data_IF_649196185448
#
_entry.id   IF_649196185448
#
_cell.length_a   1.000
_cell.length_b   1.000
_cell.length_c   1.000
_cell.angle_alpha   90.00
_cell.angle_beta   90.00
_cell.angle_gamma   90.00
#
_symmetry.space_group_name_H-M   'P 1'
#
loop_
_entity.id
_entity.type
_entity.pdbx_description
1 polymer ?
#
# COMPACT_ATOMS: atom_id res chain seq x y z
N UNK A 1 -19.75 27.43 23.21
CA UNK A 1 -18.11 27.82 22.77
C UNK A 1 -17.48 26.58 22.56
N UNK A 2 -17.32 26.23 21.07
CA UNK A 2 -16.50 24.88 20.86
C UNK A 2 -15.30 24.53 20.99
N UNK A 3 -14.83 23.66 21.85
CA UNK A 3 -13.40 22.75 21.85
C UNK A 3 -12.86 22.28 20.89
N UNK A 4 -11.86 23.12 20.33
CA UNK A 4 -11.08 22.69 19.33
C UNK A 4 -9.99 21.21 19.43
N UNK A 5 -10.43 20.27 19.12
CA UNK A 5 -9.82 18.82 19.51
C UNK A 5 -7.99 19.62 18.62
N UNK A 6 -7.45 19.04 19.53
CA UNK A 6 -5.97 19.21 18.74
C UNK A 6 -5.80 17.72 18.58
N UNK A 7 -5.93 17.31 17.48
CA UNK A 7 -5.92 15.90 17.15
C UNK A 7 -4.42 15.46 16.41
N UNK A 8 -3.76 16.37 16.03
CA UNK A 8 -2.87 16.21 14.85
C UNK A 8 -1.15 16.02 16.51
N UNK A 9 -0.72 15.29 16.68
CA UNK A 9 0.21 15.64 17.78
C UNK A 9 1.53 15.83 16.40
N UNK A 10 2.41 16.69 16.77
CA UNK A 10 3.76 17.06 16.36
C UNK A 10 4.75 15.91 16.24
N UNK A 11 4.66 14.27 16.68
CA UNK A 11 5.70 13.50 16.86
C UNK A 11 4.60 12.36 16.05
N UNK A 12 3.04 13.01 15.31
CA UNK A 12 3.15 11.75 14.42
C UNK A 12 2.80 12.51 12.96
N UNK A 13 3.30 13.71 12.83
CA UNK A 13 3.56 14.22 11.76
C UNK A 13 4.81 13.91 11.15
N UNK A 14 6.09 14.11 12.10
CA UNK A 14 7.42 13.30 12.29
C UNK A 14 7.52 12.30 11.81
N UNK A 15 6.52 11.35 12.55
CA UNK A 15 6.62 9.63 11.65
C UNK A 15 6.41 9.46 10.78
N UNK A 16 5.02 10.29 10.40
CA UNK A 16 4.59 10.39 9.07
C UNK A 16 5.85 10.77 8.39
N UNK A 17 6.08 12.20 8.12
CA UNK A 17 7.46 12.78 7.51
C UNK A 17 8.17 11.58 7.08
N UNK A 18 9.00 11.02 8.41
CA UNK A 18 9.66 9.64 8.33
C UNK A 18 9.54 8.45 7.68
N UNK A 19 8.48 7.71 7.60
CA UNK A 19 7.81 7.42 7.22
C UNK A 19 7.29 7.45 5.54
N UNK A 20 7.07 8.21 5.20
CA UNK A 20 6.77 9.00 3.86
C UNK A 20 8.18 8.39 3.15
N UNK A 21 9.45 9.39 3.66
CA UNK A 21 11.02 9.15 3.06
C UNK A 21 11.54 7.34 3.02
N UNK A 22 11.04 6.98 4.18
CA UNK A 22 10.91 5.37 4.16
C UNK A 22 10.48 4.57 3.13
N UNK A 23 9.76 5.02 2.97
CA UNK A 23 8.97 4.16 1.92
C UNK A 23 8.50 5.09 0.43
N UNK A 24 9.62 6.07 0.23
CA UNK A 24 10.13 6.57 -0.66
C UNK A 24 11.43 5.46 -1.42
N UNK A 25 11.72 4.22 -1.19
CA UNK A 25 12.75 3.54 -1.39
C UNK A 25 12.31 2.85 -2.74
N UNK A 26 12.94 3.16 -4.01
CA UNK A 26 12.18 2.87 -5.12
C UNK A 26 12.74 1.17 -5.77
N UNK A 27 12.85 0.15 -4.59
CA UNK A 27 13.42 -1.03 -4.89
C UNK A 27 12.02 -1.62 -4.66
N UNK A 28 11.57 -1.26 -4.03
CA UNK A 28 9.82 -1.99 -3.68
C UNK A 28 8.75 -1.99 -4.84
N UNK A 29 9.44 -0.97 -5.45
CA UNK A 29 8.12 -0.29 -6.36
C UNK A 29 8.62 -0.32 -7.70
N UNK A 30 9.62 -1.19 -8.47
CA UNK A 30 9.89 -1.22 -9.62
C UNK A 30 9.41 -2.53 -10.00
N UNK A 31 8.63 -3.02 -9.12
CA UNK A 31 7.54 -4.06 -9.72
C UNK A 31 5.93 -3.34 -10.12
N UNK A 32 6.04 -2.18 -10.29
CA UNK A 32 5.19 -1.26 -10.56
C UNK A 32 5.67 0.29 -11.31
N UNK A 33 5.51 -0.15 -12.56
CA UNK A 33 6.66 0.83 -13.32
C UNK A 33 5.50 2.15 -13.24
N UNK A 34 4.43 2.06 -13.33
CA UNK A 34 3.29 3.23 -13.49
C UNK A 34 3.32 4.12 -12.00
N UNK A 35 3.34 3.48 -10.93
CA UNK A 35 3.41 3.68 -9.45
C UNK A 35 4.79 4.64 -9.65
N UNK A 36 6.27 4.29 -10.06
CA UNK A 36 7.14 4.65 -10.00
C UNK A 36 7.00 6.24 -10.42
N UNK A 37 6.61 6.24 -11.72
CA UNK A 37 6.71 7.43 -12.84
C UNK A 37 5.99 8.83 -12.12
N UNK A 38 4.63 7.96 -11.23
CA UNK A 38 3.73 9.04 -10.67
C UNK A 38 4.70 9.85 -9.55
N UNK A 39 5.64 8.79 -8.34
CA UNK A 39 6.11 9.34 -7.39
C UNK A 39 7.43 10.45 -7.71
N UNK A 40 7.67 9.77 -8.86
CA UNK A 40 9.24 10.75 -9.76
C UNK A 40 8.33 12.26 -10.11
N UNK A 41 7.46 12.24 -10.70
CA UNK A 41 6.87 13.45 -10.66
C UNK A 41 6.39 14.17 -9.88
N UNK A 42 5.73 13.62 -8.76
CA UNK A 42 5.64 14.06 -7.70
C UNK A 42 7.14 14.91 -6.92
N UNK A 43 7.71 13.65 -6.55
CA UNK A 43 9.23 14.77 -5.95
C UNK A 43 9.93 15.62 -6.87
N UNK A 44 9.85 15.88 -7.88
CA UNK A 44 10.36 16.60 -9.43
C UNK A 44 9.42 18.18 -9.04
N UNK A 45 7.99 17.66 -8.83
CA UNK A 45 7.06 19.28 -8.45
C UNK A 45 6.78 19.34 -7.29
N UNK A 46 7.03 18.51 -6.60
CA UNK A 46 7.28 18.80 -5.11
C UNK A 46 8.68 19.87 -4.74
N UNK A 47 9.51 19.39 -5.48
CA UNK A 47 11.15 20.24 -5.51
C UNK A 47 10.62 21.50 -5.84
N UNK A 48 10.40 21.71 -7.10
CA UNK A 48 10.33 23.04 -7.81
C UNK A 48 8.84 23.63 -7.10
N UNK A 49 7.99 23.42 -6.02
CA UNK A 49 7.17 24.05 -5.42
C UNK A 49 7.77 24.60 -4.17
N UNK A 50 8.96 24.19 -3.85
CA UNK A 50 10.21 24.77 -2.54
C UNK A 50 10.53 25.32 -3.05
N UNK A 51 11.03 24.91 -3.94
CA UNK A 51 12.48 26.00 -4.70
C UNK A 51 12.19 26.39 -6.10
N UNK A 52 11.67 27.29 -6.43
CA UNK A 52 11.21 27.87 -8.04
C UNK A 52 12.41 28.17 -8.73
N UNK A 53 13.24 28.13 -8.64
CA UNK A 53 14.75 28.18 -9.39
C UNK A 53 15.37 26.89 -9.39
N UNK A 54 14.92 25.54 -8.67
CA UNK A 54 15.52 24.73 -9.28
C UNK A 54 15.54 24.26 -10.70
N UNK A 55 14.84 24.91 -11.42
CA UNK A 55 14.17 24.05 -12.71
C UNK A 55 13.70 25.44 -13.56
N UNK A 56 14.63 25.86 -14.77
CA UNK A 56 14.20 26.89 -15.34
C UNK A 56 12.97 26.98 -15.88
N UNK A 57 11.93 26.50 -15.14
CA UNK A 57 10.72 26.59 -15.64
C UNK A 57 10.02 27.97 -14.86
N UNK A 58 9.01 28.60 -16.18
CA UNK A 58 8.65 30.10 -15.64
C UNK A 58 7.21 29.32 -14.91
N UNK A 59 6.90 28.00 -14.29
CA UNK A 59 5.66 27.54 -13.47
C UNK A 59 5.56 28.41 -12.54
N UNK A 60 4.51 28.97 -12.37
CA UNK A 60 4.00 29.55 -11.16
C UNK A 60 4.36 28.65 -10.12
N UNK A 61 4.17 29.38 -8.59
CA UNK A 61 4.83 28.40 -7.77
C UNK A 61 3.30 28.01 -6.86
N UNK A 62 2.47 28.48 -7.34
CA UNK A 62 0.64 28.35 -6.62
C UNK A 62 0.34 27.31 -7.52
N UNK A 63 0.64 27.43 -8.88
CA UNK A 63 0.34 25.96 -9.69
C UNK A 63 1.20 24.77 -9.54
N UNK A 64 2.52 24.99 -9.27
CA UNK A 64 3.47 23.68 -9.34
C UNK A 64 3.10 23.23 -7.84
N UNK A 65 2.27 24.14 -6.47
CA UNK A 65 1.78 23.19 -5.75
C UNK A 65 0.78 22.30 -5.72
N UNK A 66 -0.21 23.26 -6.52
CA UNK A 66 -1.43 22.34 -6.69
C UNK A 66 -1.50 20.96 -7.83
N UNK A 67 -0.33 21.11 -8.13
CA UNK A 67 -0.14 19.83 -9.42
C UNK A 67 0.54 18.78 -8.31
N UNK A 68 1.32 19.14 -7.21
CA UNK A 68 2.56 18.64 -6.27
C UNK A 68 1.13 17.50 -5.53
N UNK A 69 0.18 18.61 -5.11
CA UNK A 69 -0.86 18.17 -4.34
C UNK A 69 -1.80 17.21 -4.72
N UNK A 70 -2.38 17.21 -5.94
CA UNK A 70 -3.13 16.55 -6.73
C UNK A 70 -2.42 15.03 -6.92
N UNK A 71 -1.19 14.92 -7.37
CA UNK A 71 -0.13 14.23 -7.54
C UNK A 71 -0.24 13.31 -5.51
N UNK A 72 0.01 13.66 -4.94
CA UNK A 72 0.40 13.32 -3.76
C UNK A 72 -1.27 12.35 -2.99
N UNK A 73 -2.35 13.15 -3.60
CA UNK A 73 -3.40 11.97 -3.27
C UNK A 73 -3.67 10.52 -4.47
N UNK A 74 -3.05 11.03 -5.60
CA UNK A 74 -3.51 10.27 -6.59
C UNK A 74 -2.53 8.85 -6.07
N UNK A 75 -1.33 9.48 -5.86
CA UNK A 75 -0.38 8.04 -4.99
C UNK A 75 -1.16 7.72 -3.98
N UNK A 76 -1.41 8.06 -2.96
CA UNK A 76 -2.23 7.97 -2.06
C UNK A 76 -3.58 6.79 -2.34
N UNK A 77 -4.38 7.24 -3.10
CA UNK A 77 -5.57 6.34 -3.75
C UNK A 77 -4.72 4.83 -4.64
N UNK A 78 -4.01 5.49 -5.30
CA UNK A 78 -3.05 4.40 -6.21
C UNK A 78 -2.93 3.14 -5.13
N UNK A 79 -1.84 3.12 -4.10
CA UNK A 79 -1.76 2.60 -3.10
C UNK A 79 -2.55 1.56 -2.10
N UNK A 80 -3.77 2.87 -2.07
CA UNK A 80 -4.94 2.13 -1.57
C UNK A 80 -5.67 1.10 -2.62
N UNK A 81 -5.78 1.25 -3.12
CA UNK A 81 -6.99 0.58 -4.51
C UNK A 81 -5.77 -0.84 -4.61
N UNK A 82 -4.62 -0.37 -4.99
CA UNK A 82 -3.56 -1.66 -4.66
C UNK A 82 -3.63 -2.66 -3.58
N UNK A 83 -3.77 -1.99 -2.34
CA UNK A 83 -3.79 -2.74 -1.06
C UNK A 83 -5.28 -3.58 -0.97
N UNK A 84 -6.39 -2.90 -1.65
CA UNK A 84 -7.36 -3.75 -1.74
C UNK A 84 -7.68 -4.81 -2.76
N UNK A 85 -6.60 -3.99 -3.29
CA UNK A 85 -6.94 -5.81 -4.68
C UNK A 85 -6.06 -6.58 -4.59
N UNK A 86 -4.89 -6.69 -3.57
CA UNK A 86 -4.12 -8.02 -2.98
C UNK A 86 -5.01 -8.41 -1.64
N UNK A 87 -5.62 -7.76 -0.86
CA UNK A 87 -6.11 -8.32 0.39
C UNK A 87 -7.45 -9.70 -0.42
N UNK A 88 -7.99 -8.98 -0.99
CA UNK A 88 -8.89 -10.35 -1.33
C UNK A 88 -8.24 -11.08 -1.74
N UNK A 89 -7.77 -11.25 -2.47
CA UNK A 89 -7.29 -12.40 -3.30
C UNK A 89 -6.53 -13.10 -2.54
N UNK A 90 -5.70 -12.74 -1.35
CA UNK A 90 -5.54 -12.82 0.18
C UNK A 90 -6.29 -13.81 0.77
N UNK A 91 -7.60 -13.33 1.31
CA UNK A 91 -8.17 -13.48 1.68
C UNK A 91 -9.02 -15.00 1.40
N UNK A 92 -9.12 -15.09 -0.02
CA UNK A 92 -9.77 -16.14 -1.09
C UNK A 92 -9.26 -17.14 -0.72
N UNK A 93 -7.38 -16.90 -0.91
CA UNK A 93 -6.54 -17.95 -1.33
C UNK A 93 -6.18 -18.73 0.42
N UNK A 94 -6.41 -17.96 0.98
CA UNK A 94 -6.52 -18.56 2.69
C UNK A 94 -8.08 -19.15 2.95
N UNK A 95 -8.80 -18.70 2.68
CA UNK A 95 -10.33 -19.51 2.82
C UNK A 95 -10.68 -21.25 1.79
N UNK A 96 -9.30 -20.78 0.83
CA UNK A 96 -9.49 -22.07 0.00
C UNK A 96 -8.57 -23.48 0.53
N UNK A 97 -7.64 -22.46 1.15
CA UNK A 97 -6.56 -23.35 2.25
C UNK A 97 -6.67 -24.16 3.75
N UNK A 98 -8.19 -23.14 4.51
CA UNK A 98 -8.58 -23.56 5.28
C UNK A 98 -9.71 -24.73 4.84
N UNK A 99 -10.18 -24.55 3.80
CA UNK A 99 -11.75 -25.77 3.26
C UNK A 99 -10.40 -27.13 2.93
N UNK A 100 -9.86 -26.70 2.16
CA UNK A 100 -8.51 -28.20 2.14
C UNK A 100 -8.14 -28.61 3.57
N UNK A 101 -7.42 -27.91 4.02
CA UNK A 101 -7.41 -28.57 5.66
C UNK A 101 -8.34 -29.20 6.47
N UNK A 102 -9.57 -29.06 6.46
CA UNK A 102 -10.75 -29.48 7.01
C UNK A 102 -11.39 -30.48 6.10
N UNK A 103 -11.20 -30.91 5.28
CA UNK A 103 -11.47 -32.38 4.37
C UNK A 103 -10.53 -33.65 5.85
N UNK A 104 -12.06 -34.23 5.90
CA UNK A 104 -11.83 -35.38 6.56
C UNK A 104 -11.66 -36.29 5.49
N UNK A 105 -10.83 -37.45 5.40
CA UNK A 105 -10.67 -38.41 4.31
C UNK A 105 -11.21 -39.78 5.06
N UNK A 106 -11.78 -41.11 4.52
CA UNK A 106 -11.44 -42.45 4.91
C UNK A 106 -10.34 -42.96 4.27
N UNK A 107 -9.61 -43.42 5.22
CA UNK A 107 -8.45 -44.73 5.16
C UNK A 107 -9.02 -46.01 5.34
N UNK A 108 -8.55 -46.31 4.39
CA UNK A 108 -8.58 -48.02 4.60
C UNK A 108 -7.64 -48.32 5.00
N UNK A 109 -7.70 -49.79 6.18
CA UNK A 109 -6.24 -50.22 7.32
C UNK A 109 -6.29 -51.35 6.29
N UNK A 110 -5.23 -52.34 6.06
CA UNK A 110 -5.16 -53.16 5.48
C UNK A 110 -6.17 -54.36 6.31
N UNK A 111 -6.77 -54.26 7.19
CA UNK A 111 -7.43 -55.44 8.13
C UNK A 111 -9.13 -54.91 7.88
N UNK A 112 -8.94 -53.97 6.79
CA UNK A 112 -10.45 -54.19 6.29
C UNK A 112 -11.39 -52.80 7.09
N UNK A 113 -10.55 -52.28 8.67
CA UNK A 113 -10.97 -51.26 9.23
C UNK A 113 -11.01 -49.56 8.55
N UNK A 114 -12.13 -48.85 8.25
CA UNK A 114 -12.06 -47.36 8.18
C UNK A 114 -11.76 -46.59 9.16
N UNK A 115 -10.89 -45.56 8.85
CA UNK A 115 -10.28 -44.66 9.82
C UNK A 115 -10.76 -43.35 9.41
N UNK A 116 -10.97 -42.89 10.00
CA UNK A 116 -11.15 -40.96 9.52
C UNK A 116 -10.36 -40.12 9.94
N UNK A 117 -9.18 -39.66 8.64
CA UNK A 117 -7.85 -39.48 9.32
C UNK A 117 -8.26 -37.70 8.32
N UNK A 118 -7.96 -36.92 8.93
CA UNK A 118 -7.23 -35.64 8.62
C UNK A 118 -6.51 -35.23 6.62
N UNK A 119 -6.69 -34.74 5.77
CA UNK A 119 -6.77 -34.91 4.56
C UNK A 119 -5.05 -34.61 4.75
N UNK A 120 -4.12 -33.73 5.55
CA UNK A 120 -2.97 -32.62 5.72
C UNK A 120 -2.03 -34.16 6.83
N UNK A 121 -2.49 -34.88 6.84
CA UNK A 121 -1.49 -36.30 7.53
C UNK A 121 -0.85 -37.00 6.96
#
# INVERSE_FOLDING_TARGET
MSKSTRVISNKILKEAVKQSFIKLNPKLIIKNPIMFIVEIGFLITLVTSIFPNFITSKLDTSLSFTISLILFFTILFANSAESIAEGRGKAQADSLKKSKKDIIVNKLLPNGNVEKIPSTS
#
